data_IF_963084914082
#
_entry.id   IF_963084914082
#
_cell.length_a   1.000
_cell.length_b   1.000
_cell.length_c   1.000
_cell.angle_alpha   90.00
_cell.angle_beta   90.00
_cell.angle_gamma   90.00
#
_symmetry.space_group_name_H-M   'P 1'
#
loop_
_entity.id
_entity.type
_entity.pdbx_description
1 polymer ?
#
# COMPACT_ATOMS: atom_id res chain seq x y z
N UNK A 1 -16.23 -42.24 -7.99
CA UNK A 1 -15.13 -41.42 -8.01
C UNK A 1 -15.44 -40.16 -7.17
N UNK A 2 -14.39 -39.83 -6.21
CA UNK A 2 -15.01 -39.41 -4.92
C UNK A 2 -13.97 -37.41 -5.92
N UNK A 3 -14.68 -36.43 -5.91
CA UNK A 3 -14.34 -35.62 -6.53
C UNK A 3 -13.47 -34.73 -5.08
N UNK A 4 -11.93 -34.59 -5.44
CA UNK A 4 -11.72 -33.49 -4.36
C UNK A 4 -12.15 -31.87 -4.15
N UNK A 5 -12.25 -31.63 -3.71
CA UNK A 5 -12.57 -30.10 -3.96
C UNK A 5 -11.40 -29.78 -2.98
N UNK A 6 -10.71 -28.84 -3.55
CA UNK A 6 -9.48 -27.86 -2.87
C UNK A 6 -10.17 -26.10 -2.72
N UNK A 7 -10.35 -26.43 -1.07
CA UNK A 7 -10.73 -24.95 -0.69
C UNK A 7 -9.48 -24.39 -0.16
N UNK A 8 -8.58 -23.88 -0.99
CA UNK A 8 -7.53 -23.02 -0.11
C UNK A 8 -8.50 -21.60 0.68
N UNK A 9 -8.27 -21.62 2.23
CA UNK A 9 -9.26 -20.58 2.55
C UNK A 9 -7.92 -19.10 2.48
N UNK A 10 -7.59 -18.25 2.10
CA UNK A 10 -6.17 -17.63 1.71
C UNK A 10 -5.61 -17.03 2.96
N UNK A 11 -4.68 -17.63 2.74
CA UNK A 11 -3.15 -17.40 3.47
C UNK A 11 -2.79 -16.02 3.64
N UNK A 12 -3.37 -14.94 2.85
CA UNK A 12 -2.59 -13.76 2.97
C UNK A 12 -3.46 -12.85 3.49
N UNK A 13 -4.73 -13.24 4.37
CA UNK A 13 -5.09 -12.51 5.46
C UNK A 13 -4.82 -13.64 7.08
N UNK A 14 -4.55 -12.80 7.48
CA UNK A 14 -4.05 -12.87 9.14
C UNK A 14 -5.16 -13.12 9.66
N UNK A 15 -5.83 -14.77 9.59
CA UNK A 15 -6.94 -14.89 10.76
C UNK A 15 -6.66 -15.25 11.92
N UNK A 16 -6.28 -14.40 13.29
CA UNK A 16 -5.79 -15.27 14.43
C UNK A 16 -6.92 -16.20 15.36
N UNK A 17 -6.01 -17.19 14.81
CA UNK A 17 -7.17 -18.80 15.65
C UNK A 17 -6.17 -18.75 17.12
N UNK A 18 -7.22 -18.76 18.04
CA UNK A 18 -6.23 -19.11 19.48
C UNK A 18 -6.26 -20.10 19.83
N UNK A 19 -5.09 -20.70 19.86
CA UNK A 19 -4.87 -22.08 20.53
C UNK A 19 -3.26 -21.30 21.92
N UNK A 20 -4.06 -22.02 22.84
CA UNK A 20 -3.37 -22.32 24.17
C UNK A 20 -1.98 -22.70 24.15
N UNK A 21 -1.03 -22.26 23.86
CA UNK A 21 0.01 -23.28 23.84
C UNK A 21 0.80 -23.56 25.49
N UNK A 22 1.19 -24.06 26.56
CA UNK A 22 1.79 -24.34 27.33
C UNK A 22 3.44 -24.17 27.82
N UNK A 23 3.45 -23.54 28.41
CA UNK A 23 5.03 -23.16 28.78
C UNK A 23 6.23 -23.96 28.82
N UNK A 24 7.12 -24.16 27.90
CA UNK A 24 7.80 -24.98 28.48
C UNK A 24 9.40 -23.90 28.35
N UNK A 25 9.99 -23.91 29.36
CA UNK A 25 11.47 -23.17 29.67
C UNK A 25 12.53 -24.00 28.67
N UNK A 26 13.09 -23.12 28.16
CA UNK A 26 14.65 -23.24 27.53
C UNK A 26 15.34 -22.07 27.58
N UNK A 27 16.67 -21.79 27.84
CA UNK A 27 17.56 -21.10 28.34
C UNK A 27 17.78 -19.86 26.55
N UNK A 28 18.37 -18.56 27.02
CA UNK A 28 18.15 -17.77 25.61
C UNK A 28 19.55 -17.88 25.38
N UNK A 29 19.41 -18.13 23.95
CA UNK A 29 20.13 -18.03 22.63
C UNK A 29 19.64 -16.92 22.04
N UNK A 30 20.58 -15.71 21.40
CA UNK A 30 20.22 -14.86 20.84
C UNK A 30 18.87 -14.64 19.71
N UNK A 31 17.60 -14.32 20.17
CA UNK A 31 16.95 -13.91 18.98
C UNK A 31 16.63 -12.86 18.18
N UNK A 32 17.45 -13.66 17.28
CA UNK A 32 16.83 -12.41 16.02
C UNK A 32 15.68 -12.18 16.37
N UNK A 33 15.63 -10.75 16.29
CA UNK A 33 14.29 -9.93 16.25
C UNK A 33 13.81 -9.03 14.50
N UNK A 34 12.77 -9.52 14.48
CA UNK A 34 12.67 -8.97 13.47
C UNK A 34 11.99 -7.25 12.82
N UNK A 35 12.74 -7.20 14.29
CA UNK A 35 11.74 -5.38 14.30
C UNK A 35 13.65 -4.81 14.36
N UNK A 36 13.63 -3.59 13.82
CA UNK A 36 14.94 -2.92 13.67
C UNK A 36 15.64 -3.17 15.50
N UNK A 37 16.50 -3.11 15.16
CA UNK A 37 17.46 -3.60 16.43
C UNK A 37 18.13 -2.34 16.78
N UNK A 38 17.82 -1.69 17.85
CA UNK A 38 18.22 -0.34 18.27
C UNK A 38 20.07 -0.48 18.42
N UNK A 39 20.67 0.30 17.38
CA UNK A 39 21.92 0.47 17.13
C UNK A 39 22.13 -0.70 15.61
N UNK A 40 21.53 -1.24 15.08
CA UNK A 40 22.10 -2.19 13.91
C UNK A 40 21.10 -1.20 12.75
N UNK A 41 21.29 -0.08 12.39
CA UNK A 41 20.46 0.91 11.72
C UNK A 41 21.29 0.65 9.82
N UNK A 42 20.63 -1.11 9.72
CA UNK A 42 20.78 -1.09 8.63
C UNK A 42 19.70 -0.02 7.62
N UNK A 43 20.27 1.28 7.34
CA UNK A 43 18.92 2.61 6.61
C UNK A 43 19.48 2.23 5.25
N UNK A 44 18.85 1.11 4.94
CA UNK A 44 18.37 1.54 3.07
C UNK A 44 18.35 2.91 2.80
N UNK A 45 19.18 3.73 2.31
CA UNK A 45 19.34 4.89 1.92
C UNK A 45 17.60 5.07 1.15
N UNK A 46 16.90 5.99 0.66
CA UNK A 46 15.65 6.68 0.49
C UNK A 46 16.12 6.85 -1.09
N UNK A 47 15.69 6.34 -1.53
CA UNK A 47 15.30 5.86 -3.16
C UNK A 47 14.16 6.60 -3.80
N UNK A 48 13.93 6.94 -4.88
CA UNK A 48 12.80 7.10 -6.22
C UNK A 48 13.19 5.95 -7.02
N UNK A 49 11.90 5.33 -7.51
CA UNK A 49 12.23 4.39 -8.86
C UNK A 49 11.00 5.00 -9.87
N UNK A 50 11.56 4.72 -10.61
CA UNK A 50 10.56 5.45 -12.28
C UNK A 50 10.04 4.61 -12.46
N UNK A 51 8.44 5.55 -12.74
CA UNK A 51 7.47 4.03 -13.28
C UNK A 51 7.84 3.35 -14.52
N UNK A 52 8.43 3.98 -15.57
CA UNK A 52 8.95 3.74 -16.93
C UNK A 52 9.80 2.28 -16.99
N UNK A 53 11.16 2.72 -15.69
CA UNK A 53 12.35 1.64 -15.51
C UNK A 53 11.18 0.37 -15.09
N UNK A 54 10.46 0.47 -13.64
CA UNK A 54 9.69 -0.34 -13.09
C UNK A 54 8.72 -0.85 -13.78
N UNK A 55 8.15 -0.43 -15.20
CA UNK A 55 7.10 -1.34 -15.51
C UNK A 55 8.40 -2.50 -16.82
N UNK A 56 8.95 -1.63 -16.63
CA UNK A 56 10.23 -2.51 -18.33
C UNK A 56 10.61 -3.78 -17.48
N UNK A 57 10.56 -3.57 -16.05
CA UNK A 57 11.01 -5.26 -15.37
C UNK A 57 9.99 -5.98 -14.87
N UNK A 58 8.82 -5.80 -14.88
CA UNK A 58 7.39 -6.58 -14.98
C UNK A 58 7.56 -7.73 -15.32
N UNK A 59 6.88 -8.95 -14.67
CA UNK A 59 6.86 -10.41 -15.72
C UNK A 59 6.00 -10.16 -16.89
N UNK A 60 5.71 -10.85 -17.51
CA UNK A 60 5.00 -11.31 -18.74
C UNK A 60 3.65 -11.15 -18.34
N UNK A 61 3.79 -12.10 -17.04
CA UNK A 61 1.95 -12.50 -16.55
C UNK A 61 2.09 -12.56 -15.34
N UNK A 62 1.15 -12.37 -14.31
CA UNK A 62 0.71 -11.95 -12.97
C UNK A 62 -0.66 -12.90 -12.67
N UNK A 63 -0.54 -13.47 -11.59
CA UNK A 63 -1.82 -14.02 -11.09
C UNK A 63 -2.18 -12.70 -9.76
N UNK A 64 -3.73 -12.83 -9.69
CA UNK A 64 -4.46 -12.17 -8.78
C UNK A 64 -5.74 -12.80 -7.89
N UNK A 65 -6.08 -12.34 -7.16
CA UNK A 65 -7.59 -12.16 -6.38
C UNK A 65 -8.07 -10.93 -6.09
N UNK A 66 -9.26 -10.67 -5.70
CA UNK A 66 -9.86 -9.63 -5.25
C UNK A 66 -10.34 -9.40 -3.63
N UNK A 67 -9.37 -9.20 -3.37
CA UNK A 67 -10.33 -8.46 -1.56
C UNK A 67 -11.58 -7.78 -1.56
N UNK A 68 -12.57 -7.98 -1.04
CA UNK A 68 -13.92 -7.36 -0.46
C UNK A 68 -13.95 -6.64 0.42
N UNK A 69 -14.33 -5.39 0.56
CA UNK A 69 -14.33 -4.66 1.90
C UNK A 69 -15.50 -3.74 1.62
N UNK A 70 -16.16 -4.81 3.01
CA UNK A 70 -17.74 -3.75 3.30
C UNK A 70 -17.46 -2.61 3.66
N UNK A 71 -18.11 -1.69 3.22
CA UNK A 71 -17.55 -0.24 3.95
C UNK A 71 -19.55 -0.29 3.96
N UNK A 72 -19.17 1.16 5.54
CA UNK A 72 -20.24 1.25 6.27
C UNK A 72 -21.55 1.98 5.47
N UNK A 73 -21.56 2.19 4.15
CA UNK A 73 -22.64 2.41 3.86
C UNK A 73 -23.75 0.89 2.96
N UNK A 74 -23.10 0.25 3.13
CA UNK A 74 -23.73 -1.44 3.31
C UNK A 74 -23.10 -1.68 1.61
N UNK A 75 -22.32 -0.91 0.46
CA UNK A 75 -21.56 -0.93 -0.35
C UNK A 75 -20.45 -2.12 -0.36
N UNK A 76 -20.09 -3.46 -1.13
CA UNK A 76 -18.94 -3.82 -1.28
C UNK A 76 -17.61 -3.25 -2.02
N UNK A 77 -16.88 -2.95 -1.70
CA UNK A 77 -15.74 -2.49 -3.02
C UNK A 77 -14.68 -3.49 -2.66
N UNK A 78 -14.41 -3.94 -4.15
CA UNK A 78 -13.08 -4.92 -4.71
C UNK A 78 -12.18 -4.43 -5.70
N UNK A 79 -11.22 -4.36 -4.39
CA UNK A 79 -9.61 -4.52 -4.66
C UNK A 79 -8.78 -5.60 -5.39
N UNK A 80 -8.72 -5.59 -6.50
CA UNK A 80 -7.87 -7.06 -6.68
C UNK A 80 -6.35 -6.20 -6.06
N UNK A 81 -5.60 -7.62 -5.81
CA UNK A 81 -4.09 -8.16 -5.43
C UNK A 81 -3.59 -9.10 -6.15
N UNK A 82 -2.23 -8.65 -6.64
CA UNK A 82 -1.37 -10.15 -7.23
C UNK A 82 -1.31 -10.75 -6.14
N UNK A 83 -1.86 -12.32 -5.96
CA UNK A 83 -1.63 -13.13 -5.10
C UNK A 83 -0.02 -13.38 -4.82
N UNK A 84 -0.38 -13.88 -3.54
CA UNK A 84 0.96 -14.13 -2.82
C UNK A 84 2.03 -15.17 -3.09
N UNK A 85 1.47 -16.60 -3.57
CA UNK A 85 2.66 -17.54 -4.25
C UNK A 85 2.90 -17.07 -5.67
N UNK A 86 2.24 -16.34 -6.31
CA UNK A 86 2.83 -15.75 -7.92
C UNK A 86 3.69 -15.02 -7.72
N UNK A 87 3.44 -13.84 -6.56
CA UNK A 87 5.13 -13.31 -6.39
C UNK A 87 6.73 -14.01 -5.91
N UNK A 88 5.69 -15.22 -4.93
CA UNK A 88 6.86 -16.40 -4.74
C UNK A 88 7.38 -16.71 -5.33
N UNK A 89 6.90 -17.81 -6.32
CA UNK A 89 7.70 -18.26 -7.51
C UNK A 89 7.78 -17.36 -8.75
N UNK A 90 7.37 -16.05 -8.44
CA UNK A 90 8.67 -15.15 -9.42
C UNK A 90 9.71 -15.15 -8.79
N UNK A 91 10.18 -14.70 -7.48
CA UNK A 91 11.47 -14.35 -7.23
C UNK A 91 11.98 -15.79 -7.12
N UNK A 92 11.45 -16.97 -6.98
CA UNK A 92 12.11 -18.38 -6.43
C UNK A 92 13.00 -18.37 -8.34
N UNK A 93 12.17 -17.91 -9.72
CA UNK A 93 12.57 -18.14 -10.89
C UNK A 93 13.34 -17.01 -11.02
N UNK A 94 13.62 -15.62 -10.45
CA UNK A 94 14.68 -14.84 -10.69
C UNK A 94 15.93 -15.37 -9.97
N UNK A 95 15.91 -15.76 -8.74
CA UNK A 95 17.05 -16.17 -7.96
C UNK A 95 17.75 -17.75 -8.72
N UNK A 96 16.93 -18.54 -9.31
CA UNK A 96 17.01 -19.66 -10.17
C UNK A 96 18.36 -18.94 -11.52
N UNK A 97 17.75 -17.92 -12.08
CA UNK A 97 18.84 -17.17 -13.15
C UNK A 97 20.16 -16.71 -12.69
N UNK A 98 20.50 -16.38 -11.28
CA UNK A 98 21.44 -15.51 -11.10
C UNK A 98 22.44 -16.49 -10.09
N UNK A 99 23.17 -17.20 -10.89
CA UNK A 99 24.29 -18.40 -10.61
C UNK A 99 25.34 -17.68 -9.53
N UNK A 100 25.35 -16.52 -9.23
CA UNK A 100 25.98 -15.99 -8.22
C UNK A 100 25.09 -15.83 -6.87
N UNK A 101 23.86 -15.45 -7.15
CA UNK A 101 23.37 -15.79 -5.94
C UNK A 101 22.62 -17.45 -5.37
N UNK A 102 22.84 -18.24 -6.33
CA UNK A 102 22.71 -19.55 -6.03
C UNK A 102 23.44 -19.96 -4.99
N UNK A 103 24.49 -19.68 -4.86
CA UNK A 103 25.41 -20.14 -3.85
C UNK A 103 24.76 -20.26 -2.04
N UNK A 104 23.93 -19.04 -1.94
CA UNK A 104 23.57 -18.94 -0.99
C UNK A 104 22.27 -19.39 -1.21
N UNK A 105 21.44 -19.96 -1.65
CA UNK A 105 20.34 -20.55 -1.73
C UNK A 105 20.01 -21.79 -2.03
N UNK A 106 20.68 -22.88 -0.94
CA UNK A 106 20.79 -24.16 -0.36
C UNK A 106 19.28 -24.04 0.27
N UNK A 107 19.04 -23.11 1.16
CA UNK A 107 17.65 -22.76 1.87
C UNK A 107 16.99 -21.78 0.61
N UNK A 108 16.68 -21.94 -0.05
CA UNK A 108 15.66 -21.15 -1.58
C UNK A 108 14.17 -21.44 -0.23
N UNK A 109 13.84 -21.99 0.15
CA UNK A 109 12.75 -21.79 1.08
C UNK A 109 13.24 -20.92 2.17
N UNK A 110 14.30 -20.47 3.19
CA UNK A 110 14.55 -19.57 4.17
C UNK A 110 14.59 -18.20 3.47
N UNK A 111 14.79 -17.77 2.01
CA UNK A 111 14.95 -16.54 1.54
C UNK A 111 13.22 -15.91 1.40
N UNK A 112 12.35 -16.67 0.97
CA UNK A 112 10.95 -15.83 1.27
C UNK A 112 10.39 -16.72 1.79
N UNK A 113 10.55 -18.15 2.61
CA UNK A 113 9.67 -18.79 3.16
C UNK A 113 10.12 -18.72 4.81
N UNK A 114 9.44 -17.45 5.55
CA UNK A 114 9.56 -17.59 6.78
C UNK A 114 8.44 -19.23 7.52
N UNK A 115 9.13 -20.58 7.73
CA UNK A 115 8.79 -20.67 8.97
C UNK A 115 9.40 -20.50 10.17
N UNK A 116 10.53 -19.61 10.11
CA UNK A 116 10.95 -18.45 11.13
C UNK A 116 10.82 -17.00 10.58
N UNK A 117 9.56 -16.45 11.20
CA UNK A 117 9.22 -15.00 10.78
C UNK A 117 10.08 -14.04 9.81
N UNK A 118 11.46 -14.22 10.27
CA UNK A 118 12.89 -13.21 10.45
C UNK A 118 13.87 -12.93 9.60
N UNK A 119 14.50 -12.56 9.04
CA UNK A 119 15.56 -12.17 9.03
C UNK A 119 15.47 -10.58 9.41
N UNK A 120 16.68 -10.66 10.03
CA UNK A 120 17.21 -8.80 9.94
C UNK A 120 17.63 -8.23 9.04
N UNK A 121 16.76 -7.34 8.91
CA UNK A 121 16.91 -6.51 7.92
C UNK A 121 15.97 -6.14 6.29
N UNK A 122 15.28 -7.24 6.26
CA UNK A 122 14.13 -7.26 5.16
C UNK A 122 12.52 -7.70 6.27
N UNK A 123 11.50 -6.68 5.81
CA UNK A 123 10.05 -6.63 6.29
C UNK A 123 9.17 -7.51 4.94
N UNK A 124 9.15 -8.34 5.86
CA UNK A 124 8.50 -9.39 4.81
C UNK A 124 6.70 -9.07 4.81
N UNK A 125 6.32 -8.51 5.74
CA UNK A 125 5.28 -7.75 5.83
C UNK A 125 4.20 -6.91 4.92
N UNK A 126 5.18 -6.42 3.99
CA UNK A 126 4.62 -5.82 3.00
C UNK A 126 4.43 -6.13 1.69
N UNK A 127 4.02 -7.81 1.43
CA UNK A 127 3.45 -8.61 0.70
C UNK A 127 2.16 -8.71 1.15
N UNK A 128 1.44 -8.63 2.46
CA UNK A 128 0.43 -9.16 2.65
C UNK A 128 -0.73 -7.95 2.81
N UNK A 129 -1.39 -7.96 2.50
CA UNK A 129 -2.61 -7.12 3.23
C UNK A 129 -3.00 -7.18 4.98
N UNK A 130 -2.78 -5.90 5.45
CA UNK A 130 -3.91 -6.25 6.63
C UNK A 130 -4.55 -6.09 7.10
N UNK A 131 -5.56 -5.88 8.25
CA UNK A 131 -6.99 -5.42 8.32
C UNK A 131 -7.53 -4.02 8.63
N UNK A 132 -6.30 -3.48 9.33
CA UNK A 132 -6.19 -1.70 9.80
C UNK A 132 -6.10 -1.45 8.09
N UNK A 133 -5.66 -1.49 7.23
CA UNK A 133 -5.82 -0.96 5.63
C UNK A 133 -7.25 -0.95 5.11
N UNK A 134 -7.84 -2.37 5.56
CA UNK A 134 -9.64 -2.14 5.09
C UNK A 134 -10.16 -1.31 6.01
N UNK A 135 -10.02 -1.10 6.96
CA UNK A 135 -10.79 -0.19 8.01
C UNK A 135 -10.11 1.47 7.74
N UNK A 136 -8.74 1.31 7.19
CA UNK A 136 -8.73 3.21 6.67
C UNK A 136 -9.70 3.06 5.24
N UNK A 137 -9.62 2.05 4.81
CA UNK A 137 -10.38 2.42 3.17
C UNK A 137 -12.32 2.84 3.68
N UNK A 138 -12.46 1.97 4.59
CA UNK A 138 -13.92 2.24 5.16
C UNK A 138 -14.46 3.76 5.41
N UNK A 139 -13.01 4.40 6.65
CA UNK A 139 -13.05 5.87 6.83
C UNK A 139 -13.24 6.79 5.49
N UNK A 140 -12.21 6.44 4.62
CA UNK A 140 -11.55 7.30 3.42
C UNK A 140 -13.23 7.28 2.89
N UNK A 141 -14.17 6.63 2.61
CA UNK A 141 -15.21 6.10 2.07
C UNK A 141 -16.44 7.28 2.56
N UNK A 142 -15.83 7.17 3.71
CA UNK A 142 -16.82 8.10 4.64
C UNK A 142 -16.67 9.53 4.49
N UNK A 143 -15.20 9.84 4.76
CA UNK A 143 -14.73 11.16 4.93
C UNK A 143 -13.91 11.94 3.93
N UNK A 144 -13.26 11.20 3.19
CA UNK A 144 -12.27 11.70 2.13
C UNK A 144 -12.40 11.38 0.59
N UNK A 145 -13.71 10.03 0.47
CA UNK A 145 -14.19 10.15 -1.31
C UNK A 145 -13.35 10.90 -1.90
N UNK A 146 -13.06 11.17 -2.85
CA UNK A 146 -12.71 11.82 -4.34
C UNK A 146 -13.80 12.75 -5.22
N UNK A 147 -15.15 12.42 -4.44
CA UNK A 147 -16.13 13.46 -4.58
C UNK A 147 -16.16 14.82 -3.83
N UNK A 148 -15.99 14.42 -2.21
CA UNK A 148 -15.54 15.66 -1.68
C UNK A 148 -14.67 16.69 -2.10
N UNK A 149 -13.36 16.13 -3.16
CA UNK A 149 -12.83 17.22 -2.93
C UNK A 149 -12.76 18.35 -4.20
N UNK A 150 -14.19 18.19 -4.73
CA UNK A 150 -14.65 19.16 -5.95
C UNK A 150 -13.29 18.89 -7.16
N UNK A 151 -13.22 20.37 -7.43
CA UNK A 151 -11.96 20.84 -8.23
C UNK A 151 -10.35 20.99 -7.64
N UNK A 152 -10.11 20.45 -6.95
CA UNK A 152 -8.66 20.56 -6.01
C UNK A 152 -8.50 19.38 -6.75
N UNK A 153 -6.89 19.67 -6.70
CA UNK A 153 -5.66 18.64 -6.71
C UNK A 153 -5.60 18.15 -6.02
N UNK A 154 -5.40 16.76 -5.65
CA UNK A 154 -5.11 15.76 -4.79
C UNK A 154 -3.64 15.39 -4.45
N UNK A 155 -3.22 15.13 -3.74
CA UNK A 155 -1.50 14.73 -3.37
C UNK A 155 -2.00 13.43 -1.98
N UNK A 156 -1.88 12.29 -2.51
CA UNK A 156 -1.80 10.83 -1.68
C UNK A 156 -0.39 10.28 -1.56
N UNK A 157 -0.24 10.60 -0.08
CA UNK A 157 1.06 9.54 -0.06
C UNK A 157 0.47 8.95 0.87
N UNK A 158 1.05 7.95 0.52
CA UNK A 158 1.26 6.37 1.55
C UNK A 158 2.11 6.10 2.05
N UNK A 159 2.70 5.73 3.25
CA UNK A 159 4.13 5.40 4.01
C UNK A 159 3.13 3.95 4.01
N UNK A 160 4.20 2.84 3.77
CA UNK A 160 4.42 1.61 4.71
C UNK A 160 3.72 1.03 3.55
N UNK A 161 3.51 1.33 1.93
CA UNK A 161 2.27 1.09 1.49
C UNK A 161 1.61 -0.44 1.38
N UNK A 162 2.59 -1.36 1.07
CA UNK A 162 2.73 -2.63 1.08
C UNK A 162 1.81 -3.12 -0.12
N UNK A 163 0.70 -3.59 0.04
CA UNK A 163 -0.17 -3.74 -1.25
C UNK A 163 -1.33 -2.44 -1.53
N UNK A 164 -1.09 -1.15 -0.83
CA UNK A 164 -1.38 -0.07 -1.01
C UNK A 164 -2.93 -0.09 -1.32
N UNK A 165 -3.52 -0.80 -0.92
CA UNK A 165 -5.61 -1.01 -0.67
C UNK A 165 -5.86 0.31 -0.09
N UNK A 166 -5.36 0.96 0.41
CA UNK A 166 -6.14 2.64 0.81
C UNK A 166 -6.44 3.17 -0.52
N UNK A 167 -4.60 3.48 -1.44
CA UNK A 167 -4.67 4.18 -2.49
C UNK A 167 -5.39 3.40 -3.39
N UNK A 168 -5.46 2.15 -3.19
CA UNK A 168 -6.25 1.29 -5.05
C UNK A 168 -7.55 1.89 -4.31
N UNK A 169 -8.11 1.72 -3.67
CA UNK A 169 -9.69 2.47 -3.25
C UNK A 169 -9.57 3.93 -3.83
N UNK A 170 -8.64 4.44 -3.42
CA UNK A 170 -8.64 5.91 -3.79
C UNK A 170 -8.50 6.52 -5.59
N UNK A 171 -7.71 5.43 -5.99
CA UNK A 171 -7.71 5.18 -7.42
C UNK A 171 -9.00 5.06 -8.09
N UNK A 172 -9.74 3.58 -7.48
CA UNK A 172 -10.62 3.14 -8.45
C UNK A 172 -11.98 3.88 -8.63
N UNK A 173 -11.61 4.76 -7.17
CA UNK A 173 -13.24 5.90 -7.24
C UNK A 173 -12.86 6.99 -8.05
N UNK A 174 -11.30 7.59 -8.23
CA UNK A 174 -11.10 8.11 -9.06
C UNK A 174 -11.71 7.95 -10.27
N UNK A 175 -11.15 6.73 -10.92
CA UNK A 175 -11.57 6.06 -12.31
C UNK A 175 -13.26 5.64 -12.32
N UNK A 176 -13.66 5.59 -11.70
CA UNK A 176 -15.16 5.79 -11.79
C UNK A 176 -15.98 6.92 -11.81
N UNK A 177 -15.54 8.00 -11.27
CA UNK A 177 -15.79 9.56 -11.32
C UNK A 177 -15.64 9.76 -13.10
N UNK A 178 -14.18 9.46 -13.04
CA UNK A 178 -14.05 9.85 -14.27
C UNK A 178 -15.08 9.44 -15.55
N UNK A 179 -14.93 8.23 -16.01
CA UNK A 179 -16.25 7.60 -16.53
C UNK A 179 -17.67 8.23 -16.12
N UNK A 180 -18.13 8.87 -15.26
CA UNK A 180 -19.26 9.46 -15.48
C UNK A 180 -19.00 10.85 -15.93
N UNK A 181 -18.22 11.61 -15.72
CA UNK A 181 -17.93 12.62 -16.35
C UNK A 181 -17.97 12.74 -17.67
N UNK A 182 -17.22 11.28 -18.54
CA UNK A 182 -16.95 11.31 -20.10
C UNK A 182 -18.64 11.64 -20.79
N UNK A 183 -19.83 11.18 -20.15
CA UNK A 183 -20.58 11.36 -20.73
C UNK A 183 -21.75 12.90 -20.55
N UNK A 184 -20.75 13.56 -19.40
CA UNK A 184 -21.29 14.97 -19.70
C UNK A 184 -20.59 16.08 -20.07
N UNK A 185 -20.71 16.46 -21.39
CA UNK A 185 -19.64 17.04 -22.11
C UNK A 185 -19.48 18.62 -21.62
N UNK A 186 -18.55 19.14 -20.51
CA UNK A 186 -18.57 20.21 -20.42
C UNK A 186 -17.33 20.35 -20.11
N UNK A 187 -16.73 21.75 -20.21
CA UNK A 187 -15.18 22.31 -20.09
C UNK A 187 -14.84 22.19 -19.04
N UNK A 188 -15.03 21.06 -17.78
CA UNK A 188 -14.66 20.90 -16.22
C UNK A 188 -12.63 21.23 -16.76
N UNK A 189 -12.34 21.71 -16.00
CA UNK A 189 -10.97 21.75 -15.64
C UNK A 189 -10.15 20.89 -15.13
N UNK A 190 -9.49 19.83 -15.48
CA UNK A 190 -9.00 18.39 -15.34
C UNK A 190 -8.16 18.59 -13.78
N UNK A 191 -8.27 17.94 -12.59
CA UNK A 191 -7.39 17.91 -11.67
C UNK A 191 -6.33 17.03 -11.77
N UNK A 192 -5.41 17.45 -10.74
CA UNK A 192 -4.29 16.48 -10.96
C UNK A 192 -4.45 15.23 -9.94
N UNK A 193 -3.97 14.41 -9.62
CA UNK A 193 -3.71 13.41 -8.98
C UNK A 193 -2.43 12.59 -8.36
N UNK A 194 -1.83 12.93 -7.66
CA UNK A 194 -0.61 12.48 -7.63
C UNK A 194 -0.84 11.46 -6.43
N UNK A 195 -0.24 9.99 -6.82
CA UNK A 195 -0.40 9.36 -5.61
C UNK A 195 1.83 8.80 -5.53
N UNK A 196 1.80 8.56 -4.12
CA UNK A 196 3.29 8.55 -3.56
C UNK A 196 3.21 7.59 -2.96
N UNK A 197 3.70 6.31 -3.33
CA UNK A 197 3.37 5.37 -2.71
C UNK A 197 4.84 4.49 -2.27
N UNK A 198 5.03 4.91 -0.76
CA UNK A 198 6.48 4.50 -0.22
C UNK A 198 5.95 3.42 0.91
N UNK A 199 7.56 2.47 0.50
CA UNK A 199 7.32 0.73 1.10
C UNK A 199 9.35 1.24 1.79
N UNK A 200 9.34 0.66 2.74
CA UNK A 200 10.83 -0.14 3.23
C UNK A 200 11.59 -0.65 1.92
N UNK A 201 10.66 -1.81 1.49
CA UNK A 201 11.23 -2.67 0.59
C UNK A 201 10.84 -1.90 -1.04
N UNK A 202 12.75 -2.10 -1.66
CA UNK A 202 11.95 -1.65 -2.90
C UNK A 202 10.83 -3.07 -3.92
N UNK A 203 11.76 -4.51 -3.46
CA UNK A 203 10.62 -5.00 -3.99
C UNK A 203 9.50 -5.07 -3.83
N UNK A 204 9.01 -5.05 -2.55
CA UNK A 204 7.72 -4.72 -2.59
C UNK A 204 7.15 -3.40 -3.65
N UNK A 205 7.18 -2.50 -3.75
CA UNK A 205 6.60 -1.59 -4.66
C UNK A 205 6.69 -2.27 -5.83
N UNK A 206 7.96 -2.92 -6.66
CA UNK A 206 8.04 -3.37 -7.99
C UNK A 206 7.09 -4.71 -7.93
N UNK A 207 6.75 -5.63 -7.01
CA UNK A 207 6.29 -6.43 -6.80
C UNK A 207 4.59 -6.96 -6.42
N UNK A 208 4.40 -5.92 -6.28
CA UNK A 208 3.50 -5.98 -5.48
C UNK A 208 2.57 -4.44 -5.97
N UNK A 209 2.90 -3.63 -5.33
CA UNK A 209 2.33 -2.41 -5.38
C UNK A 209 2.23 -2.24 -6.87
N UNK A 210 2.92 -1.92 -7.44
CA UNK A 210 2.76 -1.68 -8.72
C UNK A 210 1.95 -1.99 -9.48
N UNK A 211 2.22 -3.54 -9.81
CA UNK A 211 1.22 -4.85 -10.23
C UNK A 211 -0.30 -4.17 -9.46
N UNK A 212 -0.64 -3.59 -8.83
CA UNK A 212 -2.14 -3.70 -8.15
C UNK A 212 -2.38 -2.96 -8.55
N UNK A 213 -1.47 -1.56 -8.90
CA UNK A 213 -2.21 -0.48 -9.84
C UNK A 213 -2.64 -0.72 -11.18
N UNK A 214 -2.30 -1.77 -12.07
CA UNK A 214 -2.94 -1.80 -12.95
C UNK A 214 -3.71 -3.06 -12.65
N UNK A 215 -3.50 -3.69 -11.93
CA UNK A 215 -4.92 -5.24 -11.74
C UNK A 215 -5.76 -3.83 -11.60
N UNK A 216 -6.10 -3.29 -11.23
CA UNK A 216 -7.39 -2.16 -10.32
C UNK A 216 -7.45 -1.60 -11.60
N UNK A 217 -6.95 -0.67 -12.28
CA UNK A 217 -7.21 -0.17 -13.95
C UNK A 217 -7.63 -1.16 -14.67
N UNK A 218 -6.75 -2.10 -14.78
CA UNK A 218 -7.31 -3.05 -15.80
C UNK A 218 -8.47 -4.05 -15.72
N UNK A 219 -8.62 -4.30 -14.53
CA UNK A 219 -10.49 -4.68 -14.06
C UNK A 219 -11.76 -3.72 -14.28
N UNK A 220 -11.08 -2.30 -14.31
CA UNK A 220 -11.84 -1.07 -13.97
C UNK A 220 -12.33 -0.90 -15.81
N UNK A 221 -11.24 -1.05 -16.66
CA UNK A 221 -11.32 -0.57 -17.70
C UNK A 221 -12.03 -1.82 -18.49
N UNK A 222 -11.69 -3.46 -17.84
CA UNK A 222 -12.81 -4.46 -18.66
C UNK A 222 -14.20 -4.15 -18.55
N UNK A 223 -14.68 -3.58 -17.45
CA UNK A 223 -15.85 -3.87 -16.75
C UNK A 223 -16.36 -2.26 -17.78
N UNK A 224 -16.09 -1.36 -18.04
CA UNK A 224 -16.38 0.04 -17.64
C UNK A 224 -16.38 0.50 -19.33
N UNK A 225 -15.20 0.62 -19.96
CA UNK A 225 -14.14 1.25 -21.45
C UNK A 225 -13.29 0.05 -22.06
N UNK A 226 -14.28 -0.99 -22.07
CA UNK A 226 -12.99 -1.94 -22.69
C UNK A 226 -12.57 -1.85 -24.10
N UNK A 227 -10.53 -1.85 -23.73
CA UNK A 227 -10.15 -1.50 -24.74
C UNK A 227 -9.41 -2.45 -25.99
N UNK A 228 -9.03 -2.67 -26.76
CA UNK A 228 -8.88 -3.59 -27.18
C UNK A 228 -7.22 -4.36 -27.05
N UNK A 229 -6.16 -3.67 -26.52
CA UNK A 229 -5.13 -4.21 -25.60
C UNK A 229 -5.46 -5.31 -24.01
N UNK A 230 -6.77 -5.27 -23.62
CA UNK A 230 -7.62 -6.29 -22.70
C UNK A 230 -8.51 -7.26 -22.59
N UNK A 231 -8.66 -7.14 -24.55
CA UNK A 231 -9.45 -8.07 -24.79
C UNK A 231 -9.70 -9.43 -24.78
N UNK A 232 -7.87 -9.91 -24.81
CA UNK A 232 -7.54 -11.26 -24.98
C UNK A 232 -5.92 -11.32 -23.74
N UNK A 233 -5.64 -10.39 -23.00
CA UNK A 233 -4.90 -9.97 -21.58
C UNK A 233 -5.34 -11.08 -20.63
N UNK A 234 -6.37 -11.54 -20.55
CA UNK A 234 -7.36 -11.96 -19.10
C UNK A 234 -7.43 -12.96 -19.08
N UNK A 235 -6.91 -13.98 -18.31
CA UNK A 235 -6.90 -15.74 -18.49
C UNK A 235 -7.58 -16.48 -17.06
N UNK A 236 -7.85 -17.43 -17.11
CA UNK A 236 -8.39 -18.20 -15.97
C UNK A 236 -9.48 -17.45 -14.69
N UNK A 237 -10.24 -16.44 -15.93
CA UNK A 237 -11.26 -15.83 -14.93
C UNK A 237 -12.69 -17.02 -14.44
N UNK A 238 -12.26 -16.69 -12.78
CA UNK A 238 -13.03 -17.63 -11.85
C UNK A 238 -13.56 -16.29 -11.24
N UNK A 239 -14.77 -16.06 -10.59
CA UNK A 239 -15.61 -15.04 -9.65
C UNK A 239 -14.07 -14.47 -8.30
N UNK A 240 -13.94 -13.28 -9.32
CA UNK A 240 -12.60 -12.71 -8.06
C UNK A 240 -11.49 -12.84 -8.21
N UNK A 241 -11.10 -13.85 -9.14
CA UNK A 241 -9.81 -14.68 -9.17
C UNK A 241 -9.35 -14.90 -10.84
N UNK A 242 -8.26 -14.41 -11.12
CA UNK A 242 -7.50 -14.73 -12.32
C UNK A 242 -6.33 -14.31 -12.73
N UNK A 243 -5.75 -13.90 -14.16
CA UNK A 243 -4.66 -13.89 -14.81
C UNK A 243 -4.25 -12.79 -15.43
N UNK A 244 -3.45 -11.96 -15.48
CA UNK A 244 -3.38 -11.04 -16.63
C UNK A 244 -2.10 -10.84 -17.06
N UNK A 245 -2.08 -11.34 -18.41
CA UNK A 245 -0.77 -11.06 -19.13
C UNK A 245 -0.29 -9.26 -19.25
N UNK A 246 0.57 -9.11 -19.10
CA UNK A 246 1.64 -7.60 -19.05
C UNK A 246 2.14 -7.15 -20.20
N UNK A 247 1.29 -7.44 -21.71
CA UNK A 247 1.84 -7.58 -22.92
C UNK A 247 2.60 -6.29 -22.75
N UNK A 248 3.41 -5.21 -23.88
CA UNK A 248 3.74 -3.94 -24.36
C UNK A 248 2.28 -3.16 -24.38
N UNK A 249 0.93 -3.69 -24.91
CA UNK A 249 -0.05 -3.08 -25.33
C UNK A 249 -0.43 -2.47 -24.33
N UNK A 250 -0.88 -3.30 -23.10
CA UNK A 250 -1.47 -3.48 -22.47
C UNK A 250 -0.38 -1.97 -21.36
N UNK A 251 0.77 -2.15 -20.37
CA UNK A 251 1.59 -1.29 -20.33
C UNK A 251 1.35 0.03 -20.84
N UNK A 252 1.78 -0.19 -22.63
CA UNK A 252 1.25 1.49 -22.95
C UNK A 252 -0.02 2.06 -22.30
N UNK A 253 -1.11 1.58 -22.60
CA UNK A 253 -2.50 1.86 -22.53
C UNK A 253 -2.66 2.20 -21.17
N UNK A 254 -2.04 1.56 -20.20
CA UNK A 254 -1.65 1.67 -18.86
C UNK A 254 -1.04 3.35 -18.43
N UNK A 255 -0.12 3.48 -19.15
CA UNK A 255 0.51 4.64 -19.48
C UNK A 255 -0.02 6.03 -20.06
N UNK A 256 -0.72 5.43 -20.52
CA UNK A 256 -1.66 6.60 -21.44
C UNK A 256 -2.80 7.03 -20.82
N UNK A 257 -3.35 6.51 -20.08
CA UNK A 257 -4.34 6.41 -18.98
C UNK A 257 -4.66 7.01 -18.17
N UNK A 258 -3.07 6.74 -17.29
CA UNK A 258 -2.72 8.01 -16.73
C UNK A 258 -2.38 9.13 -16.98
N UNK A 259 -1.20 9.30 -17.71
CA UNK A 259 -1.22 10.87 -18.95
C UNK A 259 -2.47 11.51 -18.98
N UNK A 260 -3.88 11.14 -19.88
CA UNK A 260 -5.09 11.36 -20.39
C UNK A 260 -5.58 11.98 -19.29
N UNK A 261 -6.15 11.07 -17.85
CA UNK A 261 -6.59 11.67 -16.94
C UNK A 261 -5.81 12.67 -15.72
N UNK A 262 -4.67 13.23 -16.04
CA UNK A 262 -3.49 13.88 -15.11
C UNK A 262 -2.93 12.78 -13.69
N UNK A 263 -3.17 11.57 -13.68
CA UNK A 263 -2.64 10.79 -12.69
C UNK A 263 -1.55 10.40 -12.87
N UNK A 264 -0.71 11.03 -11.48
CA UNK A 264 0.73 10.50 -11.46
C UNK A 264 1.53 9.72 -10.52
N UNK A 265 2.08 8.26 -10.44
CA UNK A 265 2.35 7.37 -9.77
C UNK A 265 3.65 7.34 -9.42
N UNK A 266 4.20 7.63 -8.19
CA UNK A 266 5.65 7.87 -7.88
C UNK A 266 6.10 7.00 -6.66
N UNK A 267 7.29 6.14 -6.98
CA UNK A 267 7.61 5.34 -5.80
C UNK A 267 8.69 5.60 -4.90
N UNK A 268 8.49 5.52 -3.53
CA UNK A 268 10.00 5.56 -2.81
C UNK A 268 9.97 4.24 -2.11
N UNK A 269 11.41 4.25 -2.44
CA UNK A 269 12.21 3.12 -1.39
C UNK A 269 12.58 3.41 -0.08
N UNK A 270 13.09 2.90 1.14
CA UNK A 270 13.94 3.13 2.02
C UNK A 270 12.80 3.66 3.35
N UNK A 271 13.99 3.68 4.76
CA UNK A 271 13.73 4.33 5.80
C UNK A 271 13.48 5.05 5.94
N UNK A 272 12.41 5.69 6.61
CA UNK A 272 12.03 6.93 7.19
C UNK A 272 12.58 7.80 7.46
N UNK A 273 13.13 8.96 7.21
CA UNK A 273 14.30 9.38 7.26
C UNK A 273 14.30 11.46 7.48
N UNK A 274 14.83 11.94 7.53
CA UNK A 274 14.87 13.42 6.81
C UNK A 274 15.71 13.77 5.51
N UNK A 275 16.13 12.39 5.66
CA UNK A 275 16.73 12.55 3.51
C UNK A 275 15.41 11.88 2.76
N UNK A 276 14.66 10.83 3.55
CA UNK A 276 13.50 10.51 2.93
C UNK A 276 12.51 11.90 2.22
N UNK A 277 12.36 12.54 3.87
CA UNK A 277 11.36 13.99 2.99
C UNK A 277 11.89 14.67 2.41
N UNK A 278 13.36 14.91 2.50
CA UNK A 278 14.02 16.03 1.45
C UNK A 278 13.73 14.98 0.34
N UNK A 279 13.77 13.17 -0.21
CA UNK A 279 13.32 13.31 -1.42
C UNK A 279 12.16 13.34 -1.65
N UNK A 280 10.76 13.03 -0.83
CA UNK A 280 9.69 13.21 -1.25
C UNK A 280 9.29 14.45 -1.69
N UNK A 281 9.85 15.56 -1.35
CA UNK A 281 9.69 17.03 -1.88
C UNK A 281 10.66 17.34 -3.18
N UNK A 282 11.59 16.23 -3.41
CA UNK A 282 12.51 16.55 -4.52
C UNK A 282 12.16 16.27 -5.84
N UNK A 283 10.76 14.99 -5.49
CA UNK A 283 10.02 14.33 -6.52
C UNK A 283 9.75 15.52 -7.49
N UNK A 284 9.29 15.84 -9.16
CA UNK A 284 8.64 16.00 -9.93
C UNK A 284 7.50 16.94 -9.63
N UNK A 285 7.80 17.92 -9.33
CA UNK A 285 6.69 18.44 -8.84
C UNK A 285 4.87 18.80 -10.39
N UNK A 286 4.60 17.89 -9.45
CA UNK A 286 3.26 17.74 -10.29
C UNK A 286 2.33 18.56 -9.99
N UNK A 287 2.56 19.60 -9.00
CA UNK A 287 1.70 20.68 -8.52
C UNK A 287 1.32 21.44 -9.32
N UNK A 288 0.08 21.86 -9.86
CA UNK A 288 -0.53 22.92 -10.33
C UNK A 288 0.37 24.52 -9.85
N UNK A 289 0.81 24.98 -11.27
CA UNK A 289 1.22 26.75 -11.45
C UNK A 289 0.95 27.09 -9.77
N UNK A 290 2.12 27.88 -9.63
CA UNK A 290 1.88 28.59 -8.33
C UNK A 290 0.29 29.39 -7.74
N UNK A 291 -0.30 29.94 -8.45
CA UNK A 291 -1.71 30.30 -8.19
C UNK A 291 -2.68 28.93 -7.21
N UNK A 292 -2.56 27.83 -7.82
CA UNK A 292 -3.36 26.91 -7.43
C UNK A 292 -2.93 25.91 -6.20
N UNK A 293 -1.70 26.40 -5.79
CA UNK A 293 -0.97 25.40 -3.99
C UNK A 293 -2.01 25.60 -3.45
N UNK A 294 -3.05 26.85 -2.88
CA UNK A 294 -3.96 26.97 -2.21
C UNK A 294 -5.07 25.99 -2.34
N UNK A 295 -5.23 25.17 -3.52
CA UNK A 295 -6.43 24.49 -3.73
C UNK A 295 -6.14 22.79 -4.05
N UNK A 296 -4.52 22.80 -3.49
CA UNK A 296 -4.37 21.15 -3.65
C UNK A 296 -4.79 20.46 -1.95
N UNK A 297 -5.74 19.60 -2.06
CA UNK A 297 -5.78 18.34 -0.73
C UNK A 297 -4.51 17.89 -0.97
N UNK A 298 -4.29 17.14 0.46
CA UNK A 298 -2.93 16.77 0.95
C UNK A 298 -3.68 15.47 1.98
N UNK A 299 -3.54 14.43 1.28
CA UNK A 299 -3.77 13.09 2.41
C UNK A 299 -2.32 12.20 2.48
N UNK A 300 -1.83 12.15 3.69
CA UNK A 300 -1.15 11.48 3.86
C UNK A 300 -1.81 10.16 4.89
N UNK A 301 -1.46 9.01 4.38
CA UNK A 301 -2.14 7.46 4.89
C UNK A 301 -0.86 7.07 5.17
N UNK A 302 -1.51 5.47 6.48
CA UNK A 302 -0.47 4.78 7.40
C UNK A 302 -1.41 3.92 7.91
N UNK A 303 -1.18 2.33 7.35
CA UNK A 303 -1.69 1.34 8.05
C UNK A 303 -0.89 0.15 8.36
N UNK A 304 -0.90 0.08 9.93
CA UNK A 304 0.20 -0.61 10.15
C UNK A 304 1.28 -0.50 9.93
N UNK A 305 2.05 1.05 10.60
CA UNK A 305 3.07 1.52 10.23
C UNK A 305 3.90 1.64 11.54
N UNK A 306 3.08 1.53 12.76
CA UNK A 306 3.48 1.67 13.96
C UNK A 306 3.77 0.33 15.05
N UNK A 307 3.76 -0.92 14.67
CA UNK A 307 4.08 -2.16 15.07
C UNK A 307 5.47 -1.67 16.28
N UNK A 308 6.49 -1.17 15.99
CA UNK A 308 7.62 -0.88 17.23
C UNK A 308 7.58 0.11 17.51
N UNK A 309 8.62 0.44 18.28
CA UNK A 309 9.17 2.09 19.56
C UNK A 309 9.78 2.50 18.32
N UNK A 310 10.39 2.05 17.43
CA UNK A 310 11.45 2.80 16.71
C UNK A 310 10.81 3.13 15.49
N UNK A 311 10.38 2.05 14.52
CA UNK A 311 9.49 2.84 13.48
C UNK A 311 8.13 3.31 14.10
N UNK A 312 7.66 3.45 15.38
CA UNK A 312 6.89 4.86 15.90
C UNK A 312 7.27 6.02 15.33
N UNK A 313 8.62 6.25 16.28
CA UNK A 313 9.17 7.75 16.25
C UNK A 313 9.52 7.78 14.77
N UNK A 314 9.96 6.84 14.09
CA UNK A 314 10.16 7.37 13.06
C UNK A 314 9.22 8.38 11.66
N UNK A 315 8.46 7.16 11.79
CA UNK A 315 6.68 7.16 11.55
C UNK A 315 6.40 9.10 12.39
N UNK A 316 6.62 9.01 13.36
CA UNK A 316 5.77 10.45 14.09
C UNK A 316 6.23 11.07 12.92
N UNK A 317 7.50 11.56 13.15
CA UNK A 317 8.49 12.55 12.08
C UNK A 317 8.28 12.39 11.14
N UNK A 318 8.02 11.64 10.31
CA UNK A 318 7.39 11.74 9.00
C UNK A 318 5.93 12.40 8.76
N UNK A 319 5.23 11.76 10.16
CA UNK A 319 3.77 12.90 9.69
C UNK A 319 4.42 14.33 10.15
N UNK A 320 4.54 14.29 11.44
CA UNK A 320 4.74 15.79 11.79
C UNK A 320 5.54 16.70 10.41
N UNK A 321 6.49 16.24 9.69
CA UNK A 321 7.37 16.96 9.03
C UNK A 321 6.76 17.31 7.21
N UNK A 322 5.30 16.23 7.52
CA UNK A 322 4.38 16.06 6.00
C UNK A 322 3.53 17.40 6.76
N UNK A 323 3.06 17.11 7.34
CA UNK A 323 1.79 18.11 8.02
C UNK A 323 2.06 19.81 8.20
N UNK A 324 3.90 19.89 8.59
CA UNK A 324 4.44 20.90 8.43
C UNK A 324 4.60 21.70 7.55
N UNK A 325 5.19 20.80 6.35
CA UNK A 325 5.23 21.78 4.96
C UNK A 325 4.20 21.87 4.40
N UNK A 326 3.34 20.45 4.40
CA UNK A 326 2.77 20.88 2.92
C UNK A 326 1.68 22.23 3.12
N UNK A 327 1.18 23.37 2.25
CA UNK A 327 -0.22 24.12 2.76
C UNK A 327 -1.34 23.55 2.03
N UNK A 328 -2.45 24.17 2.64
CA UNK A 328 -3.64 23.88 2.45
C UNK A 328 -4.13 22.68 3.31
N UNK A 329 -5.06 22.18 2.93
CA UNK A 329 -5.87 21.45 3.55
C UNK A 329 -5.22 20.06 3.32
N UNK A 330 -4.45 19.88 4.34
CA UNK A 330 -3.55 18.47 4.19
C UNK A 330 -3.93 17.97 6.18
N UNK A 331 -4.23 16.66 5.77
CA UNK A 331 -4.63 15.90 6.70
C UNK A 331 -3.58 14.26 6.92
N UNK A 332 -3.16 13.51 7.79
CA UNK A 332 -2.27 12.51 7.90
C UNK A 332 -3.85 11.47 8.30
N UNK A 333 -3.80 10.41 7.97
CA UNK A 333 -4.92 9.22 8.50
C UNK A 333 -4.24 8.05 8.56
N UNK A 334 -4.54 7.23 10.07
CA UNK A 334 -3.25 6.39 10.40
C UNK A 334 -4.23 5.15 10.98
N UNK A 335 -4.23 4.38 10.44
CA UNK A 335 -5.28 3.13 10.52
C UNK A 335 -3.90 2.00 11.56
N UNK A 336 -4.40 1.39 12.55
CA UNK A 336 -3.38 0.77 13.79
C UNK A 336 -4.56 -0.06 14.67
N UNK A 337 -3.23 -1.60 14.74
CA UNK A 337 -3.78 -1.93 15.94
C UNK A 337 -3.77 -0.99 17.63
N UNK A 338 -4.74 -1.43 18.50
CA UNK A 338 -4.78 -0.59 19.42
C UNK A 338 -3.41 -0.96 20.52
N UNK A 339 -3.13 -1.83 19.71
CA UNK A 339 -1.69 -2.74 20.93
C UNK A 339 -1.31 -3.89 20.31
N UNK A 340 0.09 -3.73 20.21
CA UNK A 340 0.60 -4.87 19.53
C UNK A 340 1.85 -5.96 20.55
N UNK A 341 1.06 -6.92 20.89
CA UNK A 341 1.90 -7.71 21.42
C UNK A 341 3.35 -8.18 21.11
N UNK A 342 4.01 -8.70 22.16
CA UNK A 342 5.48 -8.60 21.44
C UNK A 342 6.58 -7.96 21.29
N UNK A 343 5.54 -7.15 20.61
CA UNK A 343 6.92 -5.66 19.72
C UNK A 343 6.50 -4.31 20.57
N UNK A 344 5.53 -4.28 20.82
CA UNK A 344 5.55 -3.08 22.24
C UNK A 344 4.68 -2.07 21.28
N UNK A 345 4.31 -1.72 20.27
CA UNK A 345 3.79 -0.48 19.64
C UNK A 345 2.41 -0.78 20.10
N UNK A 346 1.98 0.72 19.90
CA UNK A 346 0.44 0.84 20.25
C UNK A 346 -0.14 2.37 19.41
N UNK A 347 -1.08 2.61 19.54
CA UNK A 347 -1.89 3.68 18.95
C UNK A 347 -1.81 4.48 19.84
N UNK A 348 -1.91 4.52 20.81
CA UNK A 348 -2.21 5.11 22.03
C UNK A 348 -0.88 6.13 22.21
N UNK A 349 0.17 5.19 21.93
CA UNK A 349 1.71 5.81 22.29
C UNK A 349 1.79 6.73 20.89
N UNK A 350 1.57 6.79 19.70
CA UNK A 350 1.57 7.43 18.40
C UNK A 350 0.75 8.77 18.52
N UNK A 351 -0.64 8.44 19.17
CA UNK A 351 -1.53 9.65 19.55
C UNK A 351 -0.85 10.65 20.57
N UNK A 352 -0.01 9.97 21.78
CA UNK A 352 0.52 10.68 22.53
C UNK A 352 1.80 11.67 22.15
N UNK A 353 2.52 10.83 21.42
CA UNK A 353 3.57 11.54 20.74
C UNK A 353 3.29 12.55 19.65
N UNK A 354 2.70 12.49 18.48
CA UNK A 354 1.82 13.67 18.00
C UNK A 354 1.36 14.49 18.43
N UNK A 355 0.37 14.80 19.42
CA UNK A 355 -0.12 15.69 20.60
C UNK A 355 1.25 16.43 20.88
N UNK A 356 2.49 15.75 21.41
CA UNK A 356 3.23 16.27 22.06
C UNK A 356 4.02 17.45 21.37
N UNK A 357 3.64 17.50 19.99
CA UNK A 357 4.30 18.17 18.54
C UNK A 357 3.27 18.92 18.02
N UNK A 358 2.56 19.63 18.79
CA UNK A 358 1.25 20.75 18.36
C UNK A 358 0.11 20.27 17.22
N UNK A 359 0.34 19.02 17.07
CA UNK A 359 -0.65 18.13 16.16
C UNK A 359 -2.03 17.96 16.41
N UNK A 360 -3.09 18.18 16.10
CA UNK A 360 -4.34 18.16 16.61
C UNK A 360 -4.75 16.07 15.99
N UNK A 361 -5.11 15.30 16.78
CA UNK A 361 -5.30 14.28 16.87
C UNK A 361 -7.12 13.89 17.22
N UNK A 362 -7.55 13.24 16.13
CA UNK A 362 -8.93 13.03 16.02
C UNK A 362 -9.63 11.43 16.10
N UNK A 363 -10.27 10.72 16.95
CA UNK A 363 -9.98 9.33 16.25
C UNK A 363 -11.50 9.51 15.96
N UNK A 364 -11.35 8.56 14.41
CA UNK A 364 -12.34 8.50 13.62
C UNK A 364 -13.00 7.04 13.61
N UNK A 365 -12.36 6.26 13.73
CA UNK A 365 -12.89 4.98 13.63
C UNK A 365 -12.01 4.09 14.63
N UNK A 366 -13.24 3.24 15.83
CA UNK A 366 -12.73 1.65 16.71
C UNK A 366 -13.60 0.57 15.89
N UNK A 367 -12.46 -0.42 15.73
CA UNK A 367 -12.78 -1.55 15.38
C UNK A 367 -12.26 -2.69 16.77
N UNK A 368 -14.20 -3.49 17.18
CA UNK A 368 -14.06 -4.31 18.72
C UNK A 368 -14.08 -5.45 18.40
N UNK A 369 -14.29 -5.89 17.22
CA UNK A 369 -13.95 -7.59 16.94
C UNK A 369 -13.16 -7.96 16.50
N UNK A 370 -12.02 -8.77 17.30
CA UNK A 370 -11.28 -9.74 17.13
C UNK A 370 -10.13 -8.75 17.92
N UNK A 371 -9.03 -8.63 16.76
CA UNK A 371 -8.33 -7.61 17.32
C UNK A 371 -8.58 -5.83 17.54
N UNK A 372 -8.24 -5.26 18.90
CA UNK A 372 -9.05 -3.60 18.91
C UNK A 372 -8.07 -3.22 17.73
N UNK A 373 -8.80 -2.57 16.63
CA UNK A 373 -7.75 -1.55 16.01
C UNK A 373 -8.49 0.36 15.99
N UNK A 374 -8.17 1.07 15.66
CA UNK A 374 -8.01 2.30 15.36
C UNK A 374 -8.32 3.24 13.88
N UNK A 375 -8.65 4.04 13.86
CA UNK A 375 -7.89 4.91 12.54
C UNK A 375 -7.91 6.42 13.32
N UNK A 376 -7.04 7.00 13.42
CA UNK A 376 -6.87 8.74 13.49
C UNK A 376 -6.54 9.73 12.24
N UNK A 377 -7.37 10.80 12.48
CA UNK A 377 -7.11 11.39 11.86
C UNK A 377 -6.10 12.68 12.60
N UNK A 378 -4.81 13.48 12.21
CA UNK A 378 -3.86 14.29 12.21
C UNK A 378 -4.07 15.39 11.91
N UNK A 379 -4.03 16.69 12.19
CA UNK A 379 -4.14 17.96 11.22
C UNK A 379 -3.63 19.30 12.31
N UNK A 380 -3.38 19.94 11.57
CA UNK A 380 -2.19 21.33 12.08
C UNK A 380 -3.42 21.70 12.75
N UNK A 381 -3.44 22.46 13.87
CA UNK A 381 -4.25 23.77 14.74
C UNK A 381 -4.57 24.70 13.64
N UNK A 382 -5.69 25.21 13.67
CA UNK A 382 -6.38 26.28 12.95
C UNK A 382 -5.69 27.41 12.81
#
# INVERSE_FOLDING_TARGET
MSSFSFRFSGDDIDTASGGTQAASTTTPADQASAFPIPGQAQHIAPQHHDLTSMLASLPSKIAYSTLEVCLDDGQTLHLPRRELWDVRVQIMAEAARNEDEAEGVENGEDFVLGTRDVKTGVYEGGFKSWESSGDLVKVLAGGCHPRSWGSRSARIIELGCGTALPSLALFQWTMAMASEHQSQRGAQTQRAISFILADYNPTVLQLVTLPNFILTWALHQQQHAPIPALQEAFSLQEPGEGELELTPEVLDSFRMYLSEHAIYLSFLSGGWSPEFVHLLYSLPSHSPPQAETAACMCLLLGAETIYSPFALQAFVDMVVAVLEREAGDTSAWVAAKKLYFGVGGSLDDFVTQVMSRDVLVESVREETEGVRRGVVRCCRPA
#
